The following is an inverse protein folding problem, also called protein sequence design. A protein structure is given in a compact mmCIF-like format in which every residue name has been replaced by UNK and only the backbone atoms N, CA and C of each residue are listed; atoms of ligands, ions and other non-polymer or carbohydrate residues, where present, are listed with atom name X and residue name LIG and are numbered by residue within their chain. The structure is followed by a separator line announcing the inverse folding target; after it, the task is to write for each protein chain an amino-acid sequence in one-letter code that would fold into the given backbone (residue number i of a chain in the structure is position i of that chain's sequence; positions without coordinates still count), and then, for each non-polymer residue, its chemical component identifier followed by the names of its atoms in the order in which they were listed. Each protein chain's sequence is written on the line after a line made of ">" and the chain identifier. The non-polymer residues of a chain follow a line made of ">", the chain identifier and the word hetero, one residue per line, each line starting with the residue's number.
data_IF_368898799545
#
_entry.id   IF_368898799545
#
_cell.length_a   1.000
_cell.length_b   1.000
_cell.length_c   1.000
_cell.angle_alpha   90.00
_cell.angle_beta   90.00
_cell.angle_gamma   90.00
#
_symmetry.space_group_name_H-M   'P 1'
#
loop_
_entity.id
_entity.type
_entity.pdbx_description
1 polymer ?
#
# COMPACT_ATOMS: atom_id res chain seq x y z
N UNK A 1 14.20 -1.23 -8.57
CA UNK A 1 14.10 -2.09 -7.82
C UNK A 1 14.57 -3.63 -8.67
N UNK A 2 15.53 -3.94 -7.98
CA UNK A 2 16.11 -5.17 -8.20
C UNK A 2 15.54 -6.16 -7.78
N UNK A 3 14.48 -7.21 -8.26
CA UNK A 3 13.87 -8.29 -7.71
C UNK A 3 12.36 -7.64 -6.63
N UNK A 4 12.35 -6.32 -7.07
CA UNK A 4 11.25 -6.19 -6.88
C UNK A 4 10.54 -4.88 -8.18
N UNK A 5 10.88 -5.12 -9.78
CA UNK A 5 10.26 -4.76 -10.41
C UNK A 5 8.88 -4.37 -10.97
N UNK A 6 8.40 -5.26 -10.07
CA UNK A 6 6.60 -5.79 -10.67
C UNK A 6 5.85 -4.90 -9.61
N UNK A 7 6.45 -4.24 -8.65
CA UNK A 7 6.03 -3.75 -7.31
C UNK A 7 5.93 -2.46 -7.06
N UNK A 8 5.25 -1.75 -6.42
CA UNK A 8 5.09 -0.17 -5.75
C UNK A 8 5.52 -0.25 -4.77
N UNK A 9 6.88 0.58 -4.94
CA UNK A 9 7.96 1.64 -3.72
C UNK A 9 6.82 2.27 -2.88
N UNK A 10 6.37 2.06 -1.52
CA UNK A 10 5.72 2.94 -0.89
C UNK A 10 6.15 3.23 0.21
N UNK A 11 6.40 4.75 1.07
CA UNK A 11 6.88 5.21 1.59
C UNK A 11 6.51 5.27 2.99
N UNK A 12 4.65 5.32 3.14
CA UNK A 12 4.45 5.41 4.29
C UNK A 12 2.79 4.80 3.81
N UNK A 13 2.20 4.28 4.99
CA UNK A 13 0.96 3.45 4.96
C UNK A 13 0.57 3.29 6.26
N UNK A 14 -0.69 3.87 5.85
CA UNK A 14 -1.64 4.52 7.22
C UNK A 14 -3.08 3.60 7.10
N UNK A 15 -3.75 3.23 8.40
CA UNK A 15 -4.72 2.84 8.28
C UNK A 15 -5.57 2.94 9.09
N UNK A 16 -6.60 3.10 9.73
CA UNK A 16 -7.24 3.83 10.53
C UNK A 16 -9.00 2.77 10.89
N UNK A 17 -8.89 2.37 11.91
CA UNK A 17 -9.96 1.54 12.56
C UNK A 17 -10.65 2.37 13.59
N UNK A 18 -11.69 2.41 13.40
CA UNK A 18 -12.90 3.32 15.04
C UNK A 18 -13.39 1.89 15.49
N UNK A 19 -13.16 1.47 16.52
CA UNK A 19 -14.61 0.88 17.18
C UNK A 19 -15.47 1.99 17.52
N UNK A 20 -16.87 1.18 16.91
CA UNK A 20 -18.16 2.11 17.72
C UNK A 20 -19.24 1.11 18.21
N UNK A 21 -20.11 1.20 19.13
CA UNK A 21 -20.91 0.61 19.22
C UNK A 21 -21.72 -0.31 18.87
N UNK A 22 -21.71 0.24 16.63
CA UNK A 22 -22.22 -0.25 15.83
C UNK A 22 -21.16 -1.67 15.26
N UNK A 23 -20.05 -1.56 15.68
CA UNK A 23 -18.95 -2.11 15.20
C UNK A 23 -17.99 -1.58 14.56
N UNK A 24 -16.70 -1.97 14.12
CA UNK A 24 -15.57 -1.42 13.71
C UNK A 24 -16.02 -0.41 12.53
N UNK A 25 -15.44 0.59 12.65
CA UNK A 25 -15.21 1.30 10.97
C UNK A 25 -14.15 1.47 10.45
N UNK A 26 -13.72 0.98 9.33
CA UNK A 26 -12.60 1.44 8.47
C UNK A 26 -12.43 2.72 7.86
N UNK A 27 -12.01 3.33 8.12
CA UNK A 27 -12.13 5.17 7.55
C UNK A 27 -10.85 5.04 6.02
N UNK A 28 -10.46 3.89 5.93
CA UNK A 28 -9.81 3.71 4.53
C UNK A 28 -8.15 3.79 4.73
N UNK A 29 -7.69 3.07 4.00
CA UNK A 29 -6.12 3.10 3.48
C UNK A 29 -5.41 4.09 2.99
N UNK A 30 -4.51 4.69 3.42
CA UNK A 30 -3.51 5.91 2.72
C UNK A 30 -2.10 5.39 2.41
N UNK A 31 -1.76 5.29 1.74
CA UNK A 31 -0.47 5.23 0.98
C UNK A 31 0.28 6.27 0.31
N UNK A 32 1.15 6.78 0.16
CA UNK A 32 2.45 7.77 -0.51
C UNK A 32 3.67 6.67 -1.05
N UNK A 33 3.50 7.12 -2.58
CA UNK A 33 4.24 6.48 -3.39
C UNK A 33 5.12 7.59 -4.21
N UNK A 34 6.28 7.29 -5.30
CA UNK A 34 6.44 8.09 -5.95
C UNK A 34 6.15 8.69 -7.38
N UNK A 35 5.52 9.52 -8.09
CA UNK A 35 5.31 9.44 -9.33
C UNK A 35 6.61 8.62 -10.29
N UNK A 36 5.67 7.35 -10.76
CA UNK A 36 6.08 6.33 -11.48
C UNK A 36 5.09 5.90 -12.85
N UNK A 37 5.87 4.86 -13.15
CA UNK A 37 4.47 3.73 -14.39
C UNK A 37 3.01 3.67 -14.12
N UNK A 38 3.15 3.71 -12.83
CA UNK A 38 1.39 2.84 -11.97
C UNK A 38 1.01 4.18 -11.79
N UNK A 39 1.00 5.62 -11.51
CA UNK A 39 0.78 6.59 -10.92
C UNK A 39 -0.46 6.96 -12.07
N UNK A 40 -0.55 7.08 -13.38
CA UNK A 40 -1.84 7.30 -14.04
C UNK A 40 -2.36 5.94 -14.11
N UNK A 41 -2.19 4.92 -13.95
CA UNK A 41 -2.94 3.56 -13.55
C UNK A 41 -3.73 3.05 -12.74
N UNK A 42 -3.29 4.15 -11.49
CA UNK A 42 -4.23 4.39 -10.40
C UNK A 42 -5.08 5.47 -10.52
N UNK A 43 -4.53 6.55 -10.90
CA UNK A 43 -5.55 7.61 -10.80
C UNK A 43 -6.89 7.17 -11.82
N UNK A 44 -6.42 6.24 -13.17
CA UNK A 44 -8.14 6.46 -14.01
C UNK A 44 -8.43 5.14 -12.85
N UNK A 45 -8.18 3.87 -12.27
CA UNK A 45 -8.55 3.05 -11.59
C UNK A 45 -9.99 3.57 -10.34
N UNK A 46 -8.57 4.99 -9.98
CA UNK A 46 -9.78 5.76 -8.95
C UNK A 46 -11.18 6.40 -9.84
N UNK A 47 -10.86 7.30 -10.79
CA UNK A 47 -11.69 7.85 -11.70
C UNK A 47 -13.00 7.00 -12.56
N UNK A 48 -12.33 5.77 -12.28
CA UNK A 48 -13.52 4.72 -13.07
C UNK A 48 -14.08 3.66 -11.94
N UNK A 49 -13.78 4.30 -10.45
CA UNK A 49 -14.31 3.41 -9.16
C UNK A 49 -13.67 1.70 -9.54
N UNK A 50 -12.82 1.16 -10.24
CA UNK A 50 -12.11 -0.03 -10.12
C UNK A 50 -11.47 -0.69 -9.38
N UNK A 51 -12.57 -1.67 -8.79
CA UNK A 51 -11.95 -2.58 -7.64
C UNK A 51 -11.11 -3.24 -8.33
N UNK A 52 -9.87 -2.88 -7.08
CA UNK A 52 -8.42 -3.48 -6.99
C UNK A 52 -8.36 -4.21 -6.24
N UNK A 53 -7.63 -5.06 -6.05
CA UNK A 53 -6.77 -6.29 -4.74
C UNK A 53 -4.87 -4.91 -4.78
N UNK A 54 -5.12 -4.86 -3.81
CA UNK A 54 -4.66 -4.12 -3.25
C UNK A 54 -3.21 -5.63 -2.18
N UNK A 55 -1.67 -5.80 -2.57
CA UNK A 55 -1.10 -6.61 -1.38
C UNK A 55 0.31 -5.65 -0.92
N UNK A 56 0.43 -5.40 0.51
CA UNK A 56 1.31 -4.72 0.89
C UNK A 56 2.28 -5.45 1.65
N UNK A 57 3.21 -5.88 1.26
CA UNK A 57 4.87 -6.28 1.91
C UNK A 57 5.46 -5.33 2.53
N UNK A 58 5.46 -5.71 3.92
CA UNK A 58 6.87 -4.85 5.29
C UNK A 58 7.99 -5.44 5.25
N UNK A 59 8.87 -4.85 4.75
CA UNK A 59 10.20 -5.15 4.86
C UNK A 59 11.36 -4.97 5.82
N UNK A 60 11.59 -5.47 6.75
CA UNK A 60 12.46 -5.26 7.98
C UNK A 60 14.23 -6.18 7.97
N UNK A 61 15.09 -5.03 8.42
CA UNK A 61 16.12 -5.49 8.56
C UNK A 61 16.49 -6.54 9.66
N UNK A 62 16.78 -7.70 9.30
CA UNK A 62 17.12 -8.59 10.01
C UNK A 62 18.58 -8.68 10.51
N UNK A 63 18.84 -9.76 11.51
CA UNK A 63 19.41 -10.32 12.85
C UNK A 63 21.18 -10.09 11.88
N UNK A 64 21.06 -10.31 10.88
CA UNK A 64 22.37 -10.61 9.74
C UNK A 64 22.70 -9.53 8.69
N UNK A 65 21.26 -8.11 8.79
CA UNK A 65 21.72 -7.03 7.87
C UNK A 65 20.78 -7.04 6.06
N UNK A 66 19.99 -8.28 6.38
CA UNK A 66 19.28 -8.46 4.98
C UNK A 66 18.17 -8.16 5.05
N UNK A 67 17.70 -7.69 3.92
CA UNK A 67 16.08 -7.60 4.00
C UNK A 67 15.16 -8.81 3.86
N UNK A 68 14.37 -8.76 5.12
CA UNK A 68 13.26 -9.65 5.49
C UNK A 68 12.00 -9.03 5.55
N UNK A 69 10.97 -10.50 4.68
CA UNK A 69 9.20 -9.64 5.11
C UNK A 69 9.22 -10.31 6.09
#
# INVERSE_FOLDING_TARGET
>A
QIGHEDEIFAFSLSNSITNTDKGSQLHGLSFCKLIDKSSPLLINAINNNEQLFMEFDFYRINRFGRWEK
#
